data_IF_261465080734
#
_entry.id   IF_261465080734
#
_cell.length_a   1.000
_cell.length_b   1.000
_cell.length_c   1.000
_cell.angle_alpha   90.00
_cell.angle_beta   90.00
_cell.angle_gamma   90.00
#
_symmetry.space_group_name_H-M   'P 1'
#
loop_
_entity.id
_entity.type
_entity.pdbx_description
1 polymer ?
#
# COMPACT_ATOMS: atom_id res chain seq x y z
N UNK A 1 20.52 -6.43 0.60
CA UNK A 1 19.62 -6.62 -0.03
C UNK A 1 18.55 -5.17 -0.63
N UNK A 2 18.07 -5.65 -2.10
CA UNK A 2 17.52 -4.31 -3.00
C UNK A 2 16.26 -4.24 -2.04
N UNK A 3 15.77 -3.45 -1.56
CA UNK A 3 14.37 -2.84 -1.13
C UNK A 3 13.36 -2.78 -2.19
N UNK A 4 12.03 -3.00 -2.07
CA UNK A 4 11.14 -3.04 -3.42
C UNK A 4 10.93 -1.52 -3.25
N UNK A 5 10.40 -0.65 -4.87
CA UNK A 5 10.10 0.30 -4.93
C UNK A 5 8.27 0.98 -4.68
N UNK A 6 8.15 1.56 -4.31
CA UNK A 6 6.68 2.41 -4.37
C UNK A 6 6.35 3.33 -5.19
N UNK A 7 5.28 2.59 -6.46
CA UNK A 7 5.04 4.10 -7.14
C UNK A 7 3.75 4.11 -7.04
N UNK A 8 3.40 5.53 -6.72
CA UNK A 8 1.72 5.56 -6.82
C UNK A 8 0.84 5.40 -7.97
N UNK A 9 -0.30 5.13 -7.64
CA UNK A 9 -0.85 5.63 -8.98
C UNK A 9 -1.04 6.96 -9.60
N UNK A 10 -1.05 7.32 -10.58
CA UNK A 10 -1.25 8.75 -11.23
C UNK A 10 -2.35 8.96 -11.95
N UNK A 11 -3.28 9.48 -11.82
CA UNK A 11 -4.29 9.67 -13.32
C UNK A 11 -4.14 10.38 -14.68
N UNK A 12 -4.41 9.97 -15.46
CA UNK A 12 -4.55 11.03 -16.86
C UNK A 12 -4.38 12.65 -16.88
N UNK A 13 -5.05 13.21 -15.92
CA UNK A 13 -4.94 14.55 -15.52
C UNK A 13 -3.78 14.71 -14.18
N UNK A 14 -2.95 14.00 -13.83
CA UNK A 14 -1.37 14.17 -13.18
C UNK A 14 -1.80 14.10 -11.52
N UNK A 15 -3.06 13.79 -11.32
CA UNK A 15 -3.32 13.73 -9.59
C UNK A 15 -2.85 11.73 -9.37
N UNK A 16 -2.30 12.67 -7.83
CA UNK A 16 -1.98 11.05 -7.31
C UNK A 16 -2.85 10.62 -6.27
N UNK A 17 -4.07 10.19 -6.25
CA UNK A 17 -5.09 10.04 -5.52
C UNK A 17 -4.75 9.23 -4.18
N UNK A 18 -3.78 8.15 -4.01
CA UNK A 18 -3.70 7.11 -3.22
C UNK A 18 -2.69 8.23 -1.69
N UNK A 19 -1.85 8.76 -2.52
CA UNK A 19 -0.79 10.07 -1.92
C UNK A 19 -1.90 10.85 -1.37
N UNK A 20 -2.29 11.49 -1.78
CA UNK A 20 -3.20 12.84 -2.02
C UNK A 20 -4.51 12.17 -0.40
N UNK A 21 -4.89 11.06 -0.57
CA UNK A 21 -5.65 10.52 0.41
C UNK A 21 -5.14 10.32 1.88
N UNK A 22 -3.50 9.63 1.69
CA UNK A 22 -2.53 9.28 2.82
C UNK A 22 -2.60 10.71 3.14
N UNK A 23 -2.29 11.68 2.96
CA UNK A 23 -1.65 12.88 3.64
C UNK A 23 -2.67 13.61 3.62
N UNK A 24 -4.11 13.19 3.36
CA UNK A 24 -5.15 14.28 4.69
C UNK A 24 -5.38 13.37 5.70
N UNK A 25 -4.90 12.15 6.12
CA UNK A 25 -5.40 10.98 7.56
C UNK A 25 -4.75 12.43 8.57
N UNK A 26 -5.24 11.75 9.53
CA UNK A 26 -4.95 11.99 11.03
C UNK A 26 -3.77 11.38 11.43
N UNK A 27 -2.85 11.91 12.10
CA UNK A 27 -1.46 11.47 12.41
C UNK A 27 -1.26 10.24 12.47
N UNK A 28 -2.15 10.21 13.55
CA UNK A 28 -2.21 8.13 14.14
C UNK A 28 -2.55 7.54 12.73
N UNK A 29 -3.63 7.67 12.20
CA UNK A 29 -4.18 6.50 11.34
C UNK A 29 -2.89 6.79 9.98
N UNK A 30 -2.05 7.91 9.66
CA UNK A 30 -1.11 8.02 8.86
C UNK A 30 0.52 7.58 8.94
N UNK A 31 0.78 7.65 10.33
CA UNK A 31 2.09 6.90 10.71
C UNK A 31 1.80 5.04 11.07
N UNK A 32 0.34 4.88 10.93
CA UNK A 32 0.05 3.58 10.80
C UNK A 32 0.17 2.97 8.88
N UNK A 33 -0.02 3.81 7.87
CA UNK A 33 -0.18 3.81 6.54
C UNK A 33 1.36 3.88 6.16
N UNK A 34 2.36 4.79 6.78
CA UNK A 34 3.94 4.50 6.76
C UNK A 34 4.44 3.61 6.95
N UNK A 35 4.13 3.28 8.49
CA UNK A 35 5.11 1.68 8.74
C UNK A 35 4.53 0.11 8.00
N UNK A 36 3.41 0.40 7.40
CA UNK A 36 2.97 -0.79 6.68
C UNK A 36 3.21 -0.52 5.30
N UNK A 37 3.72 0.62 4.45
CA UNK A 37 4.35 0.74 3.56
C UNK A 37 5.65 0.39 3.68
N UNK A 38 6.24 0.60 4.80
CA UNK A 38 7.69 0.02 4.98
C UNK A 38 7.88 -1.55 5.31
N UNK A 39 6.64 -2.15 5.55
CA UNK A 39 6.76 -3.48 5.52
C UNK A 39 6.76 -4.25 4.22
N UNK A 40 5.74 -3.27 3.28
CA UNK A 40 5.85 -3.60 1.95
C UNK A 40 6.72 -3.58 0.89
N UNK A 41 7.81 -2.33 1.07
CA UNK A 41 9.27 -2.32 0.74
C UNK A 41 10.30 -3.03 0.94
N UNK A 42 10.04 -4.02 1.98
CA UNK A 42 11.16 -4.80 2.72
C UNK A 42 10.85 -5.79 2.26
N UNK A 43 9.13 -6.43 2.44
CA UNK A 43 9.11 -7.75 2.14
C UNK A 43 8.49 -7.65 0.87
N UNK A 44 8.18 -6.87 -0.13
CA UNK A 44 7.30 -7.05 -1.39
C UNK A 44 6.10 -8.32 -1.24
N UNK A 45 6.40 -9.40 -2.28
CA UNK A 45 5.94 -10.61 -2.39
C UNK A 45 5.54 -11.25 -1.23
N UNK A 46 6.83 -11.48 -0.78
CA UNK A 46 6.67 -12.16 0.99
C UNK A 46 5.88 -11.87 2.61
N UNK A 47 5.70 -10.18 1.85
CA UNK A 47 4.15 -9.94 2.50
C UNK A 47 3.38 -10.52 2.50
N UNK A 48 2.73 -11.07 3.76
CA UNK A 48 1.27 -12.05 3.90
C UNK A 48 0.75 -11.76 4.76
N UNK A 49 -0.22 -12.36 5.33
CA UNK A 49 -1.42 -11.82 6.49
C UNK A 49 -0.21 -11.76 7.73
N UNK A 50 -1.06 -10.90 8.34
CA UNK A 50 -2.34 -10.25 8.22
C UNK A 50 -2.50 -8.69 7.75
N UNK A 51 -1.06 -8.39 6.78
CA UNK A 51 -0.53 -7.27 6.68
C UNK A 51 -1.04 -6.82 4.28
N UNK A 52 -1.07 -8.57 4.35
CA UNK A 52 -1.59 -8.19 2.63
C UNK A 52 -2.23 -9.53 2.18
N UNK A 53 -2.87 -9.52 1.19
CA UNK A 53 -3.75 -10.68 0.77
C UNK A 53 -4.17 -10.47 -0.79
N UNK A 54 -3.46 -11.71 -1.41
CA UNK A 54 -3.83 -11.49 -3.07
C UNK A 54 -5.74 -11.20 -2.84
N UNK A 55 -5.77 -10.48 -4.03
CA UNK A 55 -7.16 -10.70 -4.59
C UNK A 55 -7.62 -11.64 -5.47
N UNK A 56 -8.59 -12.60 -5.06
CA UNK A 56 -8.44 -13.73 -5.89
C UNK A 56 -9.06 -13.74 -7.05
N UNK A 57 -8.57 -14.42 -8.59
CA UNK A 57 -8.97 -14.09 -10.12
C UNK A 57 -8.36 -12.61 -10.44
N UNK A 58 -7.27 -11.84 -9.49
CA UNK A 58 -6.97 -10.71 -10.22
C UNK A 58 -5.16 -10.05 -10.10
N UNK A 59 -4.59 -9.53 -10.79
CA UNK A 59 -3.31 -8.98 -10.88
C UNK A 59 -3.20 -8.12 -9.43
N UNK A 60 -4.01 -7.65 -8.72
CA UNK A 60 -3.93 -7.12 -7.44
C UNK A 60 -3.68 -8.08 -6.21
N UNK A 61 -3.38 -6.76 -5.34
CA UNK A 61 -3.13 -7.27 -3.46
C UNK A 61 -3.76 -6.23 -2.95
N UNK A 62 -4.11 -6.93 -1.87
CA UNK A 62 -5.24 -6.06 -0.58
C UNK A 62 -3.74 -5.86 0.39
N UNK A 63 -3.08 -4.32 0.47
CA UNK A 63 -2.70 -4.03 1.27
C UNK A 63 -3.37 -3.39 2.49
N UNK A 64 -3.14 -4.05 3.71
CA UNK A 64 -3.80 -4.43 5.14
C UNK A 64 -3.39 -3.33 6.37
N UNK A 65 -4.10 -2.37 6.68
CA UNK A 65 -3.45 -1.21 7.65
C UNK A 65 -4.76 -1.61 8.80
N UNK A 66 -3.79 -1.84 10.01
CA UNK A 66 -4.70 -2.44 11.00
C UNK A 66 -4.78 -1.04 12.14
N UNK A 67 -6.48 -0.89 12.53
CA UNK A 67 -6.46 -0.04 14.03
C UNK A 67 -8.16 0.01 14.14
N UNK A 68 -7.90 1.29 14.85
CA UNK A 68 -9.69 1.41 15.28
C UNK A 68 -10.60 1.51 13.79
N UNK A 69 -10.20 2.03 12.95
CA UNK A 69 -10.17 2.24 11.51
C UNK A 69 -9.31 1.51 10.77
N UNK A 70 -9.79 0.37 10.36
CA UNK A 70 -8.75 -0.58 8.95
C UNK A 70 -8.75 0.01 7.81
N UNK A 71 -7.50 0.67 7.11
CA UNK A 71 -7.71 1.13 6.10
C UNK A 71 -7.04 0.44 5.09
N UNK A 72 -7.50 0.03 3.71
CA UNK A 72 -6.91 -1.17 2.92
C UNK A 72 -6.52 0.04 1.54
N UNK A 73 -5.48 -0.38 0.77
CA UNK A 73 -4.75 -0.16 -0.30
C UNK A 73 -4.59 -1.18 -1.39
N UNK A 74 -5.20 -1.51 -2.63
CA UNK A 74 -4.93 -1.75 -3.89
C UNK A 74 -3.55 -1.84 -4.44
N UNK A 75 -2.65 -2.82 -4.70
CA UNK A 75 -1.41 -2.92 -5.39
C UNK A 75 -1.20 -3.74 -6.07
N UNK A 76 -0.43 -3.93 -7.14
CA UNK A 76 -0.19 -4.77 -8.09
C UNK A 76 1.81 -5.17 -7.88
N UNK A 77 2.30 -5.84 -8.31
CA UNK A 77 3.84 -6.05 -8.28
C UNK A 77 4.00 -5.99 -10.37
N UNK A 78 4.90 -4.87 -10.01
CA UNK A 78 5.58 -4.66 -11.33
C UNK A 78 7.04 -5.21 -11.40
N UNK A 79 7.53 -5.47 -12.28
CA UNK A 79 9.02 -5.77 -12.66
C UNK A 79 9.23 -4.17 -13.66
N UNK A 80 9.92 -3.55 -13.63
CA UNK A 80 10.51 -2.18 -14.55
C UNK A 80 10.69 -2.77 -15.82
#
# INVERSE_FOLDING_TARGET
MMAWKIDYYETPSGRIPVQEFIDKLAEKPQAKVHNTLELLVEFGPQLKLPHAKKVSNTPLWELRVLGEKSLRFFYELSAD
#
